data_IF_035645407683
#
_entry.id   IF_035645407683
#
_cell.length_a   1.000
_cell.length_b   1.000
_cell.length_c   1.000
_cell.angle_alpha   90.00
_cell.angle_beta   90.00
_cell.angle_gamma   90.00
#
_symmetry.space_group_name_H-M   'P 1'
#
loop_
_entity.id
_entity.type
_entity.pdbx_description
1 polymer ?
#
# COMPACT_ATOMS: atom_id res chain seq x y z
N UNK A 1 38.91 58.06 -50.01
CA UNK A 1 39.16 58.16 -48.28
C UNK A 1 38.30 57.47 -47.26
N UNK A 2 38.73 55.78 -47.11
CA UNK A 2 38.15 55.01 -45.92
C UNK A 2 36.54 55.40 -45.33
N UNK A 3 36.14 54.06 -45.49
CA UNK A 3 35.18 53.20 -44.27
C UNK A 3 33.26 53.29 -44.47
N UNK A 4 33.42 52.03 -44.96
CA UNK A 4 32.25 51.53 -44.49
C UNK A 4 31.65 51.62 -43.98
N UNK A 5 29.76 51.03 -44.31
CA UNK A 5 28.93 50.24 -43.33
C UNK A 5 27.42 50.38 -43.07
N UNK A 6 26.84 50.16 -43.80
CA UNK A 6 25.41 49.59 -43.00
C UNK A 6 23.99 50.41 -42.95
N UNK A 7 23.41 50.56 -43.07
CA UNK A 7 21.35 50.11 -43.26
C UNK A 7 21.00 50.98 -44.63
N UNK A 8 19.97 50.26 -44.91
CA UNK A 8 18.63 50.12 -44.63
C UNK A 8 17.94 49.30 -45.64
N UNK A 9 16.63 48.42 -44.86
CA UNK A 9 15.70 47.60 -45.85
C UNK A 9 15.19 49.08 -46.83
N UNK A 10 14.05 47.95 -47.85
CA UNK A 10 13.11 47.58 -48.03
C UNK A 10 12.39 47.60 -49.42
N UNK A 11 11.72 46.50 -49.52
CA UNK A 11 10.69 46.27 -50.69
C UNK A 11 9.68 45.09 -50.43
N UNK A 12 8.47 45.63 -50.07
CA UNK A 12 7.60 44.41 -50.38
C UNK A 12 6.96 44.26 -51.81
N UNK A 13 6.75 42.73 -51.41
CA UNK A 13 5.48 42.16 -51.74
C UNK A 13 5.25 40.95 -52.47
N UNK A 14 4.68 40.01 -51.80
CA UNK A 14 3.64 38.90 -52.01
C UNK A 14 4.51 37.97 -53.51
N UNK A 15 3.80 36.70 -53.15
CA UNK A 15 2.96 35.42 -53.62
C UNK A 15 2.70 34.38 -52.62
N UNK A 16 1.68 34.12 -52.49
CA UNK A 16 1.35 32.78 -52.08
C UNK A 16 1.94 31.27 -52.88
N UNK A 17 2.12 30.90 -51.98
CA UNK A 17 2.52 29.16 -52.23
C UNK A 17 1.74 27.95 -51.29
N UNK A 18 0.43 27.79 -52.22
CA UNK A 18 -0.42 26.72 -50.94
C UNK A 18 0.23 25.31 -51.55
N UNK A 19 1.73 24.62 -50.21
CA UNK A 19 1.94 24.02 -50.30
C UNK A 19 0.99 23.04 -49.71
N UNK A 20 0.84 22.32 -50.20
CA UNK A 20 0.01 20.55 -48.87
C UNK A 20 1.22 19.85 -48.52
N UNK A 21 1.14 19.97 -47.54
CA UNK A 21 1.98 19.21 -46.58
C UNK A 21 1.09 18.32 -46.01
N UNK A 22 1.41 17.37 -46.75
CA UNK A 22 0.45 16.56 -46.40
C UNK A 22 1.59 15.34 -45.11
N UNK A 23 1.20 15.98 -43.70
CA UNK A 23 1.94 15.40 -42.32
C UNK A 23 1.27 13.75 -42.30
N UNK A 24 1.86 12.82 -42.46
CA UNK A 24 2.11 11.22 -42.35
C UNK A 24 1.48 11.31 -40.76
N UNK A 25 0.34 10.92 -40.71
CA UNK A 25 -0.25 10.08 -39.57
C UNK A 25 0.29 9.57 -38.99
N UNK A 26 1.37 9.64 -38.24
CA UNK A 26 1.84 8.54 -38.01
C UNK A 26 0.92 7.73 -36.38
N UNK A 27 0.53 6.27 -37.04
CA UNK A 27 -0.42 6.15 -35.97
C UNK A 27 0.07 6.29 -34.70
N UNK A 28 -0.05 6.59 -33.79
CA UNK A 28 -0.33 6.56 -32.03
C UNK A 28 0.52 5.48 -32.27
N UNK A 29 2.26 4.93 -31.83
CA UNK A 29 2.03 3.24 -31.42
C UNK A 29 1.12 2.84 -30.38
N UNK A 30 0.37 1.45 -30.31
CA UNK A 30 0.02 0.90 -29.51
C UNK A 30 0.33 1.07 -28.02
N UNK A 31 -0.42 1.94 -27.42
CA UNK A 31 -0.51 2.31 -25.78
C UNK A 31 0.55 0.86 -25.30
N UNK A 32 1.17 0.95 -24.55
CA UNK A 32 1.51 -0.24 -23.72
C UNK A 32 0.56 -1.07 -22.71
N UNK A 33 0.14 -2.29 -23.32
CA UNK A 33 -0.89 -2.91 -22.77
C UNK A 33 -0.90 -2.73 -21.01
N UNK A 34 -1.68 -2.69 -20.12
CA UNK A 34 -1.60 -1.75 -18.74
C UNK A 34 -0.54 -2.78 -18.20
N UNK A 35 0.16 -2.70 -16.71
CA UNK A 35 1.25 -3.39 -16.00
C UNK A 35 0.18 -4.63 -15.89
N UNK A 36 -0.92 -4.77 -15.97
CA UNK A 36 -1.67 -5.45 -14.48
C UNK A 36 -2.57 -6.58 -15.45
N UNK A 37 -2.21 -6.99 -16.57
CA UNK A 37 -3.37 -7.98 -17.61
C UNK A 37 -2.33 -9.12 -16.77
N UNK A 38 -3.32 -10.50 -16.80
CA UNK A 38 -3.08 -11.28 -16.78
C UNK A 38 -2.46 -12.04 -17.42
N UNK A 39 -1.02 -12.81 -16.69
CA UNK A 39 -0.15 -13.64 -17.35
C UNK A 39 1.35 -12.71 -17.77
N UNK A 40 1.04 -11.28 -17.36
CA UNK A 40 2.30 -10.24 -17.57
C UNK A 40 1.99 -9.19 -16.74
N UNK A 41 2.03 -9.39 -15.15
CA UNK A 41 2.07 -8.80 -14.44
C UNK A 41 3.64 -8.59 -14.46
N UNK A 42 3.66 -7.60 -13.86
CA UNK A 42 5.30 -6.98 -13.83
C UNK A 42 5.12 -6.09 -12.00
N UNK A 43 5.75 -6.54 -11.18
CA UNK A 43 6.29 -5.63 -10.01
C UNK A 43 7.01 -4.35 -10.04
N UNK A 44 7.56 -4.50 -11.46
CA UNK A 44 8.66 -3.46 -11.59
C UNK A 44 10.34 -3.70 -11.42
N UNK A 45 10.75 -2.13 -10.87
CA UNK A 45 12.47 -2.80 -9.98
C UNK A 45 12.34 -3.59 -8.51
N UNK A 46 11.15 -3.55 -8.17
CA UNK A 46 10.98 -4.03 -6.67
C UNK A 46 10.23 -5.29 -6.75
N UNK A 47 9.91 -5.91 -5.22
CA UNK A 47 9.31 -6.99 -4.93
C UNK A 47 8.43 -7.03 -3.91
N UNK A 48 7.48 -7.56 -3.59
CA UNK A 48 6.19 -7.16 -2.75
C UNK A 48 6.29 -8.52 -1.87
N UNK A 49 6.49 -8.42 -0.42
CA UNK A 49 5.91 -9.01 0.52
C UNK A 49 4.90 -8.81 1.15
N UNK A 50 3.89 -9.78 1.50
CA UNK A 50 2.76 -9.92 2.30
C UNK A 50 2.72 -10.28 3.42
N UNK A 51 2.83 -9.66 5.03
CA UNK A 51 3.32 -10.56 6.13
C UNK A 51 1.61 -10.38 7.16
N UNK A 52 1.38 -11.36 7.73
CA UNK A 52 0.08 -11.14 8.78
C UNK A 52 1.35 -10.77 10.39
N UNK A 53 0.71 -9.69 11.15
CA UNK A 53 1.41 -9.30 12.38
C UNK A 53 0.18 -9.32 13.50
N UNK A 54 0.97 -10.27 14.44
CA UNK A 54 -0.28 -10.56 15.69
C UNK A 54 0.49 -9.66 16.88
N UNK A 55 0.49 -8.72 17.63
CA UNK A 55 1.02 -8.65 19.08
C UNK A 55 1.09 -10.02 19.76
N UNK A 56 2.17 -9.88 20.24
CA UNK A 56 2.56 -11.33 21.06
C UNK A 56 1.98 -11.38 22.33
N UNK A 57 1.59 -9.80 22.74
CA UNK A 57 1.20 -10.18 24.29
C UNK A 57 2.40 -9.88 25.62
N UNK A 58 3.90 -9.92 24.96
CA UNK A 58 4.77 -9.38 25.71
C UNK A 58 4.83 -8.31 25.69
N UNK A 59 6.43 -8.16 26.22
CA UNK A 59 7.11 -6.65 26.58
C UNK A 59 8.46 -6.34 25.32
N UNK A 60 8.15 -5.47 24.90
CA UNK A 60 9.37 -5.08 24.30
C UNK A 60 10.70 -5.24 24.81
N UNK A 61 11.92 -5.79 24.16
CA UNK A 61 12.90 -5.95 24.63
C UNK A 61 13.51 -4.82 25.06
N UNK A 62 14.60 -4.87 25.68
CA UNK A 62 15.26 -3.37 26.33
C UNK A 62 15.95 -3.02 25.41
N UNK A 63 16.88 -3.92 24.06
CA UNK A 63 17.49 -3.19 23.09
C UNK A 63 16.03 -2.48 21.96
N UNK A 64 15.10 -2.94 21.61
CA UNK A 64 13.97 -2.26 21.03
C UNK A 64 13.26 -1.14 21.41
N UNK A 65 13.38 -0.83 22.83
CA UNK A 65 13.15 0.20 23.83
C UNK A 65 13.85 0.54 23.23
N UNK A 66 15.38 0.80 23.57
CA UNK A 66 16.64 1.68 23.58
C UNK A 66 16.31 2.61 22.22
N UNK A 67 16.44 1.27 20.89
CA UNK A 67 15.98 2.00 19.95
C UNK A 67 15.27 2.69 19.40
N UNK A 68 13.87 2.90 20.15
CA UNK A 68 12.83 3.70 19.92
C UNK A 68 13.12 4.44 20.73
N UNK A 69 13.60 5.01 22.00
CA UNK A 69 14.06 6.31 22.08
C UNK A 69 14.90 7.24 21.85
N UNK A 70 16.06 6.28 21.07
CA UNK A 70 17.00 6.97 19.94
C UNK A 70 16.03 7.50 19.16
N UNK A 71 15.02 7.13 18.10
CA UNK A 71 14.72 7.68 17.27
C UNK A 71 13.90 8.54 17.17
N UNK A 72 12.99 8.57 18.29
CA UNK A 72 12.06 10.01 18.93
C UNK A 72 13.25 11.06 19.87
N UNK A 73 14.01 10.65 20.12
CA UNK A 73 14.60 11.58 21.15
C UNK A 73 13.95 11.72 22.15
N UNK A 74 14.40 12.79 22.92
CA UNK A 74 14.17 13.43 24.39
C UNK A 74 13.29 15.19 23.83
N UNK A 75 11.91 15.68 24.03
CA UNK A 75 11.30 14.44 25.10
C UNK A 75 10.19 13.93 24.29
N UNK A 76 10.18 13.75 22.82
CA UNK A 76 8.98 12.94 22.13
C UNK A 76 9.27 11.51 22.60
N UNK A 77 10.22 10.98 23.02
CA UNK A 77 10.42 9.94 23.49
C UNK A 77 9.59 9.11 24.73
N UNK A 78 8.97 9.74 25.17
CA UNK A 78 8.21 10.11 26.70
C UNK A 78 6.78 10.36 26.47
N UNK A 79 6.49 11.00 24.98
CA UNK A 79 5.04 10.96 24.43
C UNK A 79 4.85 9.86 23.47
N UNK A 80 6.24 8.59 23.18
CA UNK A 80 5.24 7.48 22.62
C UNK A 80 3.84 6.63 23.26
N UNK A 81 2.97 6.94 22.14
CA UNK A 81 1.81 6.09 23.08
C UNK A 81 1.39 4.75 22.70
N UNK A 82 2.11 4.03 22.15
CA UNK A 82 2.17 2.61 21.53
C UNK A 82 3.68 2.24 21.20
N UNK A 83 4.10 0.77 21.97
CA UNK A 83 4.99 -0.17 21.99
C UNK A 83 4.78 -1.07 21.84
N UNK A 84 4.47 -1.89 20.61
CA UNK A 84 4.00 -3.12 20.07
C UNK A 84 5.34 -4.36 20.11
N UNK A 85 5.12 -5.58 20.43
CA UNK A 85 6.17 -6.56 20.35
C UNK A 85 5.23 -7.15 19.62
N UNK A 86 5.51 -7.97 18.39
CA UNK A 86 4.73 -8.64 17.44
C UNK A 86 5.37 -9.54 16.91
N UNK A 87 4.64 -10.73 16.42
CA UNK A 87 4.68 -12.13 15.59
C UNK A 87 4.34 -11.71 14.04
N UNK A 88 5.28 -11.78 13.07
CA UNK A 88 4.98 -11.99 11.86
C UNK A 88 4.83 -13.66 11.52
N UNK A 89 3.45 -13.63 10.24
CA UNK A 89 3.21 -15.08 9.74
C UNK A 89 2.73 -14.83 8.14
N UNK A 90 3.49 -15.86 8.04
CA UNK A 90 2.70 -16.43 6.68
C UNK A 90 1.67 -16.72 6.50
N UNK A 91 0.79 -17.06 5.30
CA UNK A 91 -0.74 -17.13 5.64
C UNK A 91 -0.90 -18.03 4.33
N UNK A 92 -2.06 -18.57 3.82
CA UNK A 92 -2.57 -18.94 2.66
C UNK A 92 -3.66 -18.06 2.45
N UNK A 93 -4.14 -17.91 1.20
CA UNK A 93 -5.30 -17.15 0.42
C UNK A 93 -6.19 -18.38 -0.32
N UNK A 94 -7.25 -18.39 0.17
CA UNK A 94 -8.57 -18.60 -0.43
C UNK A 94 -8.24 -17.72 -2.13
N UNK A 95 -8.21 -18.80 -3.10
CA UNK A 95 -8.35 -18.28 -4.52
C UNK A 95 -9.42 -18.05 -4.66
N UNK A 96 -10.77 -17.61 -4.63
CA UNK A 96 -11.82 -17.27 -4.82
C UNK A 96 -12.48 -16.17 -3.81
N UNK A 97 -12.42 -16.28 -2.67
CA UNK A 97 -12.94 -14.92 -2.03
C UNK A 97 -11.69 -14.26 -1.41
N UNK A 98 -10.10 -14.22 -1.59
CA UNK A 98 -9.33 -13.60 -1.18
C UNK A 98 -9.20 -13.64 -0.03
N UNK A 99 -9.96 -14.31 0.99
CA UNK A 99 -9.70 -14.17 2.88
C UNK A 99 -8.74 -15.39 2.98
N UNK A 100 -7.63 -15.02 4.06
CA UNK A 100 -6.80 -15.56 4.72
C UNK A 100 -7.25 -16.78 5.22
N UNK A 101 -6.45 -18.14 4.70
CA UNK A 101 -7.05 -19.37 5.85
C UNK A 101 -5.23 -19.20 7.16
N UNK A 102 -5.69 -19.80 8.00
CA UNK A 102 -4.77 -20.17 9.02
C UNK A 102 -3.94 -18.89 9.14
N UNK A 103 -4.03 -17.98 9.43
CA UNK A 103 -3.40 -16.69 9.21
C UNK A 103 -2.42 -16.23 10.06
N UNK A 104 -2.03 -17.55 11.34
CA UNK A 104 -0.91 -17.58 12.11
C UNK A 104 -0.01 -18.76 11.89
N UNK A 105 -0.54 -19.49 11.24
CA UNK A 105 -0.44 -20.89 10.76
C UNK A 105 1.81 -21.12 11.02
N UNK A 106 1.96 -20.39 10.42
CA UNK A 106 3.99 -20.00 9.91
C UNK A 106 4.19 -18.83 10.70
N UNK A 107 5.40 -18.72 11.91
CA UNK A 107 6.05 -17.63 12.29
C UNK A 107 7.11 -17.44 11.67
N UNK A 108 7.24 -16.30 10.71
CA UNK A 108 8.89 -16.28 10.09
C UNK A 108 9.75 -15.34 10.84
N UNK A 109 8.86 -14.28 11.66
CA UNK A 109 9.59 -13.91 12.55
C UNK A 109 9.74 -12.79 13.18
N UNK A 110 10.02 -11.89 14.18
CA UNK A 110 9.75 -10.86 14.58
C UNK A 110 9.48 -9.22 14.07
N UNK A 111 9.04 -8.87 14.65
CA UNK A 111 8.05 -7.39 14.35
C UNK A 111 8.39 -6.42 15.77
N UNK A 112 8.84 -5.41 15.92
CA UNK A 112 8.70 -4.40 16.66
C UNK A 112 8.08 -2.87 16.32
N UNK A 113 7.19 -2.25 16.88
CA UNK A 113 6.96 -1.04 15.90
C UNK A 113 6.60 -0.62 17.40
N UNK A 114 6.87 1.17 17.56
CA UNK A 114 6.55 2.14 18.75
C UNK A 114 6.30 3.75 17.45
N UNK A 115 5.01 3.75 18.03
CA UNK A 115 4.15 5.26 17.64
C UNK A 115 4.50 6.15 18.44
N UNK A 116 4.36 7.34 18.34
CA UNK A 116 4.94 8.72 18.51
C UNK A 116 4.17 9.87 18.10
N UNK A 117 4.05 11.10 18.32
CA UNK A 117 3.35 12.10 17.89
C UNK A 117 4.18 12.71 16.82
N UNK A 118 3.20 13.15 15.78
CA UNK A 118 4.18 14.16 14.75
C UNK A 118 5.04 15.13 15.21
N UNK A 119 5.65 15.61 14.13
CA UNK A 119 6.39 17.22 14.86
C UNK A 119 5.64 17.93 13.66
N UNK A 120 5.00 17.37 12.39
CA UNK A 120 4.63 18.49 11.28
C UNK A 120 3.27 18.83 11.06
N UNK A 121 2.81 18.00 11.70
CA UNK A 121 1.15 18.35 11.96
C UNK A 121 0.23 17.58 11.00
N UNK A 122 1.03 17.44 10.05
CA UNK A 122 0.64 16.31 8.70
C UNK A 122 -0.32 15.31 9.09
N UNK A 123 0.25 14.39 9.76
CA UNK A 123 -0.28 13.22 10.71
C UNK A 123 -0.48 13.09 12.17
N UNK A 124 -1.43 12.61 12.61
CA UNK A 124 -1.82 12.43 14.03
C UNK A 124 -0.50 11.65 14.53
N UNK A 125 0.03 10.31 14.19
CA UNK A 125 1.22 9.53 14.72
C UNK A 125 2.16 9.47 13.82
N UNK A 126 3.43 9.19 14.23
CA UNK A 126 4.65 8.58 13.35
C UNK A 126 4.87 7.44 13.79
N UNK A 127 5.44 6.34 13.40
CA UNK A 127 5.96 5.12 13.72
C UNK A 127 7.24 5.30 13.42
N UNK A 128 7.91 4.32 14.29
CA UNK A 128 9.50 3.74 13.74
C UNK A 128 8.88 2.03 14.13
N UNK A 129 9.43 1.30 13.09
CA UNK A 129 9.43 -0.33 13.13
C UNK A 129 10.92 -0.72 12.78
N UNK A 130 10.81 -2.09 13.24
CA UNK A 130 11.73 -2.84 13.17
C UNK A 130 11.44 -4.25 12.85
N UNK A 131 11.79 -4.95 11.67
CA UNK A 131 11.37 -6.33 11.54
C UNK A 131 12.98 -7.17 10.80
N UNK A 132 12.44 -8.22 11.54
CA UNK A 132 13.56 -9.31 10.50
C UNK A 132 12.76 -10.64 9.76
N UNK A 133 12.90 -10.03 8.57
CA UNK A 133 12.17 -10.81 7.54
C UNK A 133 13.16 -12.06 7.13
N UNK A 134 12.88 -12.93 6.18
CA UNK A 134 13.28 -13.92 5.84
C UNK A 134 13.86 -13.50 5.01
N UNK A 135 14.87 -13.77 4.20
CA UNK A 135 15.47 -13.43 2.64
C UNK A 135 16.05 -11.74 2.45
N UNK A 136 15.39 -11.02 3.57
CA UNK A 136 15.03 -9.73 3.70
C UNK A 136 16.04 -9.10 4.65
N UNK A 137 16.59 -9.54 5.60
CA UNK A 137 17.10 -9.35 6.92
C UNK A 137 16.31 -8.78 7.71
N UNK A 138 17.00 -7.80 8.37
CA UNK A 138 16.38 -6.59 10.07
C UNK A 138 16.48 -5.19 8.55
N UNK A 139 15.15 -4.61 8.63
CA UNK A 139 14.39 -3.89 8.26
C UNK A 139 14.24 -3.32 9.28
N UNK A 140 14.49 -1.42 8.96
CA UNK A 140 14.51 -0.60 9.94
C UNK A 140 13.82 0.37 9.00
N UNK A 141 12.71 0.72 9.49
CA UNK A 141 11.20 1.86 8.87
C UNK A 141 10.88 2.96 9.38
N UNK A 142 10.39 4.01 9.10
CA UNK A 142 9.92 4.74 9.42
C UNK A 142 9.05 6.22 8.92
N UNK A 143 7.44 6.17 9.41
CA UNK A 143 7.03 7.10 8.77
C UNK A 143 6.03 7.69 9.72
N UNK A 144 4.80 8.45 8.50
CA UNK A 144 3.47 8.49 9.14
C UNK A 144 2.46 7.71 9.09
N UNK A 145 1.40 7.47 10.12
CA UNK A 145 0.17 6.47 10.06
C UNK A 145 -0.85 7.65 10.53
N UNK A 146 -2.03 7.30 9.58
CA UNK A 146 -3.30 7.59 9.44
C UNK A 146 -3.88 6.81 10.94
N UNK A 147 -4.85 7.55 11.97
CA UNK A 147 -5.37 7.06 12.64
C UNK A 147 -7.09 7.00 12.91
N UNK A 148 -7.70 6.55 12.45
CA UNK A 148 -9.55 6.39 12.49
C UNK A 148 -9.73 5.23 13.74
N UNK A 149 -10.74 6.26 15.03
CA UNK A 149 -11.60 5.46 14.94
C UNK A 149 -13.01 4.43 14.65
N UNK A 150 -12.34 3.58 15.17
CA UNK A 150 -13.95 2.88 14.47
C UNK A 150 -15.05 2.81 15.18
N UNK A 151 -15.89 3.52 15.04
CA UNK A 151 -17.29 4.06 15.53
C UNK A 151 -18.73 2.38 15.60
N UNK A 152 -18.24 1.49 14.74
CA UNK A 152 -19.24 0.45 15.02
C UNK A 152 -18.36 -0.35 15.63
N UNK A 153 -16.97 -0.31 16.72
CA UNK A 153 -16.78 -1.05 17.39
C UNK A 153 -15.57 -0.35 18.47
N UNK A 154 -16.25 1.07 19.43
CA UNK A 154 -15.96 1.77 20.23
C UNK A 154 -14.55 1.13 21.19
N UNK A 155 -13.25 1.72 20.86
CA UNK A 155 -11.97 1.43 21.43
C UNK A 155 -10.73 0.72 20.66
N UNK A 156 -11.46 0.00 19.50
CA UNK A 156 -10.74 -0.30 18.56
C UNK A 156 -10.59 1.13 17.23
N UNK A 157 -9.49 0.84 16.68
CA UNK A 157 -8.99 1.94 15.61
C UNK A 157 -8.19 1.30 14.61
N UNK A 158 -8.85 1.77 13.10
CA UNK A 158 -7.73 1.34 12.15
C UNK A 158 -6.16 2.26 11.95
N UNK A 159 -5.95 1.54 12.01
CA UNK A 159 -4.33 2.00 11.34
C UNK A 159 -3.34 1.68 10.10
N UNK A 160 -3.00 3.01 8.67
CA UNK A 160 -2.38 2.48 8.22
C UNK A 160 -1.53 3.13 8.05
N UNK A 161 -0.58 2.62 8.30
CA UNK A 161 1.00 3.70 8.18
C UNK A 161 2.06 3.12 7.31
N UNK A 162 2.42 4.70 6.34
CA UNK A 162 3.32 4.23 5.11
C UNK A 162 4.59 5.00 5.58
N UNK A 163 5.37 3.40 5.49
CA UNK A 163 6.99 3.84 6.26
C UNK A 163 7.83 3.91 5.20
N UNK A 164 8.78 4.36 5.16
CA UNK A 164 9.70 4.50 4.59
C UNK A 164 10.79 3.34 4.72
N UNK A 165 11.72 2.51 4.35
CA UNK A 165 12.71 1.35 4.37
C UNK A 165 14.03 1.83 4.14
N UNK A 166 14.81 1.61 5.55
CA UNK A 166 16.61 1.96 5.05
C UNK A 166 16.81 1.18 4.01
N UNK A 167 17.87 1.31 3.81
CA UNK A 167 18.81 0.38 3.64
C UNK A 167 19.81 -1.00 4.21
N UNK A 168 19.93 -1.71 4.10
CA UNK A 168 20.41 -2.62 4.98
C UNK A 168 21.43 -3.58 4.38
N UNK A 169 22.26 -4.20 5.72
CA UNK A 169 23.31 -5.27 4.82
C UNK A 169 22.86 -6.54 4.26
N UNK A 170 21.92 -7.25 4.25
CA UNK A 170 22.00 -7.94 3.50
C UNK A 170 21.02 -7.54 2.24
N UNK A 171 21.74 -6.45 1.50
CA UNK A 171 21.30 -5.56 0.45
C UNK A 171 19.96 -5.23 -0.26
N UNK A 172 19.00 -4.93 0.92
CA UNK A 172 18.09 -4.00 0.55
C UNK A 172 18.43 -2.63 0.46
N UNK A 173 18.11 -2.13 -0.84
CA UNK A 173 18.54 -0.51 -0.87
C UNK A 173 17.30 0.75 -0.57
N UNK A 174 16.13 0.24 -0.19
CA UNK A 174 15.32 0.76 0.44
C UNK A 174 13.82 0.04 -0.01
N UNK A 175 12.99 0.72 0.14
CA UNK A 175 11.58 0.94 0.14
C UNK A 175 10.60 1.11 0.66
N UNK A 176 8.65 0.63 0.65
CA UNK A 176 7.79 0.94 1.43
C UNK A 176 6.93 0.09 2.31
N UNK A 177 6.94 0.45 3.32
CA UNK A 177 5.87 -1.00 3.45
C UNK A 177 4.74 -0.09 4.36
N UNK A 178 3.21 -0.28 4.05
CA UNK A 178 1.81 -0.20 4.59
C UNK A 178 1.41 -1.17 5.68
N UNK A 179 0.89 -0.50 6.17
CA UNK A 179 0.06 -1.28 7.62
C UNK A 179 -1.59 -1.10 7.17
N UNK A 180 -1.86 -2.20 6.91
CA UNK A 180 -3.49 -2.40 7.58
C UNK A 180 -3.66 -2.95 8.95
N UNK A 181 -4.21 -2.00 9.73
CA UNK A 181 -3.82 -2.78 11.13
C UNK A 181 -5.44 -2.38 11.44
N UNK A 182 -5.75 -3.35 12.30
CA UNK A 182 -6.83 -3.36 13.37
C UNK A 182 -6.17 -2.84 15.08
N UNK A 183 -5.93 -1.77 15.60
CA UNK A 183 -5.65 -1.48 16.64
C UNK A 183 -6.59 -2.02 18.28
N UNK A 184 -5.98 -2.43 18.72
CA UNK A 184 -7.03 -2.67 20.27
C UNK A 184 -6.25 -1.67 21.40
N UNK A 185 -6.20 -0.54 21.39
CA UNK A 185 -5.52 0.21 21.81
C UNK A 185 -6.31 0.40 23.77
N UNK A 186 -7.70 0.04 23.32
CA UNK A 186 -8.26 -0.22 24.64
C UNK A 186 -7.99 -1.49 25.35
N UNK A 187 -7.65 -2.60 24.68
CA UNK A 187 -7.33 -3.66 25.20
C UNK A 187 -8.48 -4.78 25.37
N UNK A 188 -9.29 -4.09 24.48
CA UNK A 188 -10.83 -5.20 24.36
C UNK A 188 -10.35 -6.82 24.21
N UNK A 189 -11.72 -7.86 25.36
CA UNK A 189 -11.08 -8.88 25.37
C UNK A 189 -10.91 -9.85 24.00
N UNK A 190 -11.62 -9.29 23.16
CA UNK A 190 -12.13 -9.83 22.06
C UNK A 190 -11.03 -10.03 20.46
N UNK A 191 -9.85 -10.08 21.17
CA UNK A 191 -8.64 -9.74 20.05
C UNK A 191 -7.87 -8.72 19.99
N UNK A 192 -6.47 -8.91 20.42
CA UNK A 192 -5.16 -8.15 20.32
C UNK A 192 -4.91 -7.48 18.91
N UNK A 193 -4.19 -6.34 18.59
CA UNK A 193 -3.82 -5.36 18.02
C UNK A 193 -3.13 -6.56 16.31
N UNK A 194 -3.50 -6.32 15.58
CA UNK A 194 -3.29 -7.20 14.23
C UNK A 194 -3.25 -6.26 13.29
N UNK A 195 -2.32 -6.82 12.09
CA UNK A 195 -2.30 -6.15 10.77
C UNK A 195 -1.63 -7.03 9.69
N UNK A 196 -1.93 -6.72 8.59
CA UNK A 196 -1.74 -6.66 7.30
C UNK A 196 -0.25 -6.11 6.97
N UNK A 197 0.85 -6.10 6.88
CA UNK A 197 2.21 -5.43 6.28
C UNK A 197 1.93 -5.91 4.57
N UNK A 198 2.43 -5.12 3.79
CA UNK A 198 2.60 -4.79 2.50
C UNK A 198 4.02 -4.39 1.97
N UNK A 199 5.16 -4.81 2.13
CA UNK A 199 6.28 -4.38 2.12
C UNK A 199 6.83 -4.22 0.10
N UNK A 200 7.18 -3.34 -0.47
CA UNK A 200 7.91 -3.22 -1.78
C UNK A 200 9.18 -2.81 -1.14
N UNK A 201 9.93 -3.94 -1.69
CA UNK A 201 11.45 -3.45 -1.06
C UNK A 201 12.25 -3.62 -2.66
N UNK A 202 13.47 -3.05 -2.66
CA UNK A 202 14.26 -2.80 -3.24
C UNK A 202 15.55 -3.28 -3.24
N UNK A 203 16.31 -3.86 -3.97
CA UNK A 203 17.49 -4.68 -4.13
C UNK A 203 17.01 -6.25 -3.67
N UNK A 204 17.71 -7.05 -3.83
CA UNK A 204 17.95 -8.56 -4.10
C UNK A 204 17.52 -9.09 -2.71
N UNK A 205 18.13 -8.73 -1.59
CA UNK A 205 17.79 -9.37 -0.41
C UNK A 205 18.66 -10.67 -0.11
N UNK A 206 19.61 -10.85 0.22
CA UNK A 206 20.09 -12.13 0.33
C UNK A 206 20.37 -12.39 1.91
N UNK A 207 19.46 -12.72 2.70
CA UNK A 207 19.57 -12.91 4.21
C UNK A 207 19.17 -14.22 4.02
N UNK A 208 19.24 -15.02 4.79
CA UNK A 208 19.71 -16.57 5.22
C UNK A 208 17.79 -16.88 5.46
N UNK A 209 17.19 -17.20 4.59
CA UNK A 209 15.98 -17.84 4.56
C UNK A 209 15.98 -19.44 5.71
N UNK A 210 15.04 -18.86 6.86
CA UNK A 210 15.53 -19.42 7.96
C UNK A 210 13.52 -20.68 7.71
N UNK A 211 13.63 -22.07 7.86
CA UNK A 211 12.45 -22.76 8.08
C UNK A 211 11.36 -21.62 8.90
N UNK A 212 10.23 -21.58 8.29
CA UNK A 212 9.26 -21.26 9.16
C UNK A 212 8.52 -21.99 10.33
N UNK A 213 8.57 -21.52 11.32
CA UNK A 213 8.32 -22.46 12.81
C UNK A 213 6.62 -22.29 12.81
N UNK A 214 6.14 -23.39 13.21
CA UNK A 214 4.54 -24.09 13.54
C UNK A 214 4.62 -22.48 14.26
N UNK A 215 3.30 -21.61 13.91
CA UNK A 215 3.10 -20.98 14.65
C UNK A 215 2.10 -21.16 16.05
N UNK A 216 1.31 -20.28 16.83
CA UNK A 216 1.00 -20.73 17.71
C UNK A 216 -0.65 -20.16 17.60
N UNK A 217 -1.90 -20.30 17.52
CA UNK A 217 -3.04 -19.79 17.44
C UNK A 217 -3.11 -18.43 18.53
N UNK A 218 -3.45 -17.65 17.57
CA UNK A 218 -3.38 -15.98 18.13
C UNK A 218 -4.95 -15.37 18.20
N UNK A 219 -5.11 -14.92 19.40
CA UNK A 219 -6.80 -14.32 19.76
C UNK A 219 -6.54 -12.92 18.52
N UNK A 220 -6.92 -13.55 17.49
CA UNK A 220 -6.90 -12.43 16.50
C UNK A 220 -8.42 -11.79 16.48
N UNK A 221 -9.38 -12.13 17.49
CA UNK A 221 -10.93 -11.70 17.06
C UNK A 221 -11.51 -11.79 16.10
N UNK A 222 -12.86 -11.08 15.71
CA UNK A 222 -13.39 -11.35 14.88
C UNK A 222 -13.18 -10.42 13.39
N UNK A 223 -11.14 -10.20 13.61
CA UNK A 223 -11.07 -9.62 11.79
C UNK A 223 -10.90 -10.25 10.62
N UNK A 224 -11.49 -10.65 10.12
CA UNK A 224 -10.89 -10.83 9.06
C UNK A 224 -10.20 -10.48 8.04
N UNK A 225 -9.07 -10.91 7.56
CA UNK A 225 -8.37 -10.24 6.28
C UNK A 225 -8.02 -11.27 4.58
N UNK A 226 -8.00 -10.22 4.11
CA UNK A 226 -7.86 -10.28 2.42
C UNK A 226 -7.32 -9.53 1.56
N UNK A 227 -6.34 -10.55 1.10
CA UNK A 227 -5.22 -9.98 0.25
C UNK A 227 -5.16 -10.51 -1.30
N UNK A 228 -5.02 -9.50 -2.18
CA UNK A 228 -4.92 -9.73 -3.47
C UNK A 228 -4.53 -8.59 -4.21
N UNK A 229 -3.86 -8.88 -5.04
CA UNK A 229 -3.28 -7.96 -6.47
C UNK A 229 -4.80 -7.51 -7.46
N UNK A 230 -4.01 -6.59 -7.74
CA UNK A 230 -4.77 -5.31 -9.14
C UNK A 230 -4.24 -6.10 -10.49
N UNK A 231 -5.66 -6.22 -11.14
CA UNK A 231 -5.88 -6.47 -12.45
C UNK A 231 -6.47 -5.77 -13.40
N UNK A 232 -6.16 -6.15 -14.50
CA UNK A 232 -7.39 -5.42 -15.52
C UNK A 232 -7.41 -3.71 -14.90
N UNK A 233 -6.22 -2.90 -14.22
CA UNK A 233 -6.33 -1.27 -14.23
C UNK A 233 -6.59 -1.08 -15.13
N UNK A 234 -7.49 0.01 -14.66
CA UNK A 234 -7.51 1.12 -15.85
C UNK A 234 -7.69 2.93 -15.39
N UNK A 235 -6.74 3.95 -15.84
CA UNK A 235 -7.03 4.96 -15.94
C UNK A 235 -7.94 5.61 -16.56
N UNK A 236 -9.08 6.17 -16.00
CA UNK A 236 -10.44 6.84 -17.10
C UNK A 236 -10.10 8.00 -17.02
N UNK A 237 -8.72 9.00 -16.87
CA UNK A 237 -8.57 9.79 -17.18
C UNK A 237 -9.05 11.06 -16.17
N UNK A 238 -8.49 12.10 -16.05
CA UNK A 238 -8.99 12.89 -14.96
C UNK A 238 -10.29 13.94 -15.38
N UNK A 239 -11.56 14.14 -14.23
CA UNK A 239 -12.52 14.69 -14.52
C UNK A 239 -12.52 15.78 -13.31
N UNK A 240 -13.78 16.68 -13.27
CA UNK A 240 -13.90 17.38 -12.32
C UNK A 240 -14.11 16.84 -10.80
N UNK A 241 -15.15 15.65 -10.79
CA UNK A 241 -15.07 14.81 -9.70
C UNK A 241 -13.92 13.90 -9.01
N UNK A 242 -12.87 13.63 -10.16
CA UNK A 242 -11.54 12.98 -9.72
C UNK A 242 -10.46 13.14 -10.08
N UNK A 243 -10.27 14.88 -10.16
CA UNK A 243 -9.07 15.54 -10.37
C UNK A 243 -7.97 15.04 -10.27
N UNK A 244 -7.48 14.12 -9.55
CA UNK A 244 -6.35 12.88 -9.39
C UNK A 244 -6.80 11.98 -10.67
N UNK A 245 -7.80 11.75 -11.04
CA UNK A 245 -8.08 10.62 -12.04
C UNK A 245 -9.07 9.38 -11.08
N UNK A 246 -9.83 9.09 -12.19
CA UNK A 246 -10.66 7.92 -11.69
C UNK A 246 -9.60 6.78 -12.05
N UNK A 247 -9.39 5.43 -11.24
CA UNK A 247 -9.03 3.85 -11.28
C UNK A 247 -10.32 3.35 -11.09
N UNK A 248 -10.58 1.93 -12.11
CA UNK A 248 -11.17 0.87 -11.82
C UNK A 248 -10.18 -0.16 -12.00
N UNK A 249 -10.57 -1.48 -11.15
CA UNK A 249 -9.57 -2.22 -11.36
C UNK A 249 -10.76 -3.72 -10.81
N UNK A 250 -10.05 -4.79 -11.48
CA UNK A 250 -10.43 -6.23 -10.63
C UNK A 250 -9.26 -6.31 -9.61
N UNK A 251 -9.89 -7.17 -8.40
CA UNK A 251 -8.58 -7.71 -7.28
C UNK A 251 -8.67 -9.05 -7.28
N UNK A 252 -7.56 -9.58 -7.49
CA UNK A 252 -7.51 -11.48 -7.66
C UNK A 252 -6.85 -11.58 -6.52
N UNK A 253 -7.04 -12.83 -5.95
CA UNK A 253 -6.35 -13.42 -4.82
C UNK A 253 -5.12 -14.03 -5.35
N UNK A 254 -3.84 -13.66 -3.83
CA UNK A 254 -2.61 -13.72 -4.10
C UNK A 254 -2.32 -15.17 -3.60
N UNK A 255 -1.16 -15.58 -3.25
CA UNK A 255 -0.20 -16.78 -3.27
C UNK A 255 0.76 -15.71 -2.52
N UNK A 256 1.37 -16.12 -1.24
CA UNK A 256 2.89 -15.70 -0.68
C UNK A 256 3.61 -17.42 -0.55
N UNK A 257 4.66 -16.66 -0.74
CA UNK A 257 5.95 -18.25 -0.19
C UNK A 257 5.75 -17.86 0.89
N UNK A 258 5.25 -19.14 1.59
CA UNK A 258 5.76 -19.56 3.34
C UNK A 258 6.42 -19.25 3.85
N UNK A 259 7.50 -18.99 3.23
CA UNK A 259 9.26 -18.96 4.07
C UNK A 259 9.59 -17.50 4.33
N UNK A 260 8.89 -16.74 3.41
CA UNK A 260 9.50 -15.03 2.81
C UNK A 260 8.74 -14.03 2.88
N UNK A 261 7.20 -14.93 2.68
CA UNK A 261 5.93 -13.75 2.47
C UNK A 261 6.02 -13.05 1.02
N UNK A 262 7.07 -13.55 0.16
CA UNK A 262 7.34 -13.45 -1.34
C UNK A 262 5.70 -13.18 -1.78
N UNK A 263 5.59 -12.14 -2.55
CA UNK A 263 4.20 -12.51 -3.57
C UNK A 263 4.55 -12.81 -4.74
N UNK A 264 4.37 -13.97 -4.80
CA UNK A 264 4.93 -15.11 -6.20
C UNK A 264 4.37 -15.70 -6.89
N UNK A 265 4.60 -15.59 -8.47
CA UNK A 265 3.54 -16.64 -9.11
C UNK A 265 2.35 -15.82 -9.85
N UNK A 266 1.55 -15.80 -10.59
CA UNK A 266 0.02 -15.26 -11.36
C UNK A 266 -0.64 -14.56 -10.23
N UNK A 267 -1.93 -14.14 -9.59
CA UNK A 267 -2.70 -14.47 -9.00
C UNK A 267 -4.18 -15.40 -9.62
N UNK A 268 -4.95 -15.53 -8.84
CA UNK A 268 -6.04 -16.43 -9.23
C UNK A 268 -7.04 -15.44 -10.54
N UNK A 269 -7.45 -16.59 -11.15
CA UNK A 269 -8.23 -16.38 -12.36
C UNK A 269 -10.03 -15.46 -11.68
N UNK A 270 -10.33 -16.07 -10.40
CA UNK A 270 -11.31 -15.71 -9.77
C UNK A 270 -11.35 -13.87 -9.04
N UNK A 271 -12.26 -12.97 -9.30
CA UNK A 271 -11.90 -11.97 -8.89
C UNK A 271 -12.89 -12.15 -7.61
N UNK A 272 -12.31 -11.94 -6.62
CA UNK A 272 -12.25 -11.74 -5.18
C UNK A 272 -12.80 -10.51 -4.95
N UNK A 273 -12.40 -9.55 -5.33
CA UNK A 273 -13.14 -8.24 -5.40
C UNK A 273 -12.89 -7.38 -6.95
N UNK A 274 -14.09 -6.21 -7.22
CA UNK A 274 -13.83 -4.66 -7.78
C UNK A 274 -13.78 -3.88 -7.08
N UNK A 275 -12.73 -2.88 -7.71
CA UNK A 275 -12.65 -1.31 -6.88
C UNK A 275 -12.73 -0.41 -7.93
N UNK A 276 -13.19 1.05 -7.77
CA UNK A 276 -12.97 1.78 -8.02
C UNK A 276 -11.87 3.22 -7.14
N UNK A 277 -11.44 3.78 -7.37
CA UNK A 277 -10.57 4.99 -6.72
C UNK A 277 -10.93 6.54 -7.53
N UNK A 278 -11.62 7.26 -6.79
CA UNK A 278 -11.33 8.35 -7.08
C UNK A 278 -10.71 9.63 -6.80
N UNK A 279 -9.62 9.77 -7.17
CA UNK A 279 -8.23 9.88 -6.65
C UNK A 279 -8.77 11.97 -6.39
N UNK A 280 -8.54 12.52 -5.47
CA UNK A 280 -8.22 14.25 -5.30
C UNK A 280 -7.13 14.73 -6.18
N UNK A 281 -7.19 15.96 -6.52
CA UNK A 281 -6.07 16.45 -6.98
C UNK A 281 -4.49 16.21 -5.80
N UNK A 282 -4.08 15.20 -6.68
CA UNK A 282 -2.75 15.18 -5.61
C UNK A 282 -1.55 16.41 -5.07
N UNK A 283 -1.89 16.44 -3.94
CA UNK A 283 -0.89 17.33 -3.31
C UNK A 283 0.43 16.62 -2.63
N UNK A 284 1.80 17.19 -2.91
CA UNK A 284 2.60 16.69 -2.52
C UNK A 284 3.09 16.78 -1.00
N UNK A 285 3.16 15.59 0.04
CA UNK A 285 2.71 14.41 -0.09
C UNK A 285 1.39 13.54 -0.22
N UNK A 286 0.69 13.80 0.36
CA UNK A 286 -0.65 13.27 1.24
C UNK A 286 -1.71 14.25 -0.03
N UNK A 287 -2.74 13.04 -0.50
CA UNK A 287 -4.25 13.83 -0.87
C UNK A 287 -4.93 12.71 -0.41
N UNK A 288 -6.15 13.79 -0.61
CA UNK A 288 -7.63 12.55 -0.33
C UNK A 288 -7.81 11.63 -1.38
N UNK A 289 -8.57 10.42 -1.20
CA UNK A 289 -9.52 9.68 -2.27
C UNK A 289 -10.53 9.04 -1.94
N UNK A 290 -11.47 8.94 -2.51
CA UNK A 290 -12.69 7.96 -2.36
C UNK A 290 -12.59 6.95 -3.05
N UNK A 291 -12.77 5.73 -2.50
CA UNK A 291 -12.86 4.31 -2.54
C UNK A 291 -14.39 3.44 -2.89
N UNK A 292 -15.03 2.82 -4.24
CA UNK A 292 -15.82 1.84 -3.82
C UNK A 292 -15.36 0.63 -4.36
N UNK A 293 -15.75 -0.20 -3.16
CA UNK A 293 -15.27 -1.55 -3.23
C UNK A 293 -16.13 -2.73 -3.24
N UNK A 294 -16.54 -3.50 -3.98
CA UNK A 294 -17.46 -4.52 -3.78
C UNK A 294 -16.83 -5.60 -3.78
N UNK A 295 -16.86 -6.56 -2.49
CA UNK A 295 -15.96 -7.91 -2.37
C UNK A 295 -16.78 -8.75 -2.62
N UNK A 296 -16.70 -9.90 -3.22
CA UNK A 296 -17.50 -11.40 -4.08
C UNK A 296 -17.34 -12.27 -3.24
N UNK A 297 -16.27 -12.29 -2.30
CA UNK A 297 -15.61 -12.97 -1.08
C UNK A 297 -16.55 -13.39 -0.13
N UNK A 298 -17.87 -12.29 0.24
CA UNK A 298 -18.88 -12.92 1.10
C UNK A 298 -20.17 -12.68 0.38
N UNK A 299 -21.01 -13.47 1.16
CA UNK A 299 -22.41 -13.80 0.38
C UNK A 299 -23.50 -13.21 1.46
N UNK A 300 -24.21 -12.15 1.10
CA UNK A 300 -23.95 -11.75 -0.58
C UNK A 300 -22.82 -11.00 -0.84
N UNK A 301 -22.63 -10.36 -2.31
CA UNK A 301 -21.31 -9.44 -2.53
C UNK A 301 -21.74 -8.22 -1.45
N UNK A 302 -20.49 -7.59 -1.10
CA UNK A 302 -20.54 -6.38 -0.23
C UNK A 302 -20.17 -5.51 -1.31
N UNK A 303 -20.54 -4.15 -0.90
CA UNK A 303 -20.43 -3.33 -1.67
C UNK A 303 -20.16 -1.79 -0.54
N UNK A 304 -18.84 -1.25 -0.60
CA UNK A 304 -18.61 -0.64 0.74
C UNK A 304 -17.88 0.54 0.03
N UNK A 305 -18.47 2.35 0.07
CA UNK A 305 -18.14 3.54 -0.23
C UNK A 305 -17.29 4.21 1.16
N UNK A 306 -16.07 4.42 0.82
CA UNK A 306 -15.54 5.32 2.16
C UNK A 306 -14.71 6.40 0.92
N UNK A 307 -13.93 7.35 2.33
CA UNK A 307 -12.82 8.21 1.94
C UNK A 307 -11.84 8.05 2.38
N UNK A 308 -10.95 8.50 2.43
CA UNK A 308 -9.03 7.70 2.72
C UNK A 308 -8.08 8.75 2.30
N UNK A 309 -7.08 8.72 2.78
CA UNK A 309 -5.67 9.40 2.18
C UNK A 309 -4.74 8.50 1.35
N UNK A 310 -4.20 8.92 0.65
CA UNK A 310 -3.47 8.72 -0.19
C UNK A 310 -1.51 8.96 -0.03
N UNK A 311 -0.72 8.60 0.14
CA UNK A 311 0.62 8.86 -0.05
C UNK A 311 1.63 8.89 -1.31
N UNK A 312 2.19 9.61 -1.18
CA UNK A 312 3.28 9.45 -2.32
C UNK A 312 4.64 9.54 -1.63
N UNK A 313 5.49 8.82 -1.67
CA UNK A 313 6.96 8.13 -1.48
C UNK A 313 7.59 7.97 -2.81
N UNK A 314 8.69 9.01 -2.96
CA UNK A 314 9.65 9.04 -3.88
C UNK A 314 10.90 8.34 -3.92
N UNK A 315 10.78 7.08 -4.28
CA UNK A 315 11.70 5.71 -4.72
C UNK A 315 12.86 6.15 -5.88
N UNK A 316 14.49 5.64 -5.46
CA UNK A 316 15.23 5.69 -6.11
C UNK A 316 15.11 4.30 -7.24
N UNK A 317 14.34 4.03 -7.76
CA UNK A 317 13.95 3.21 -8.89
C UNK A 317 14.02 3.66 -10.58
N UNK A 318 12.89 4.25 -11.01
CA UNK A 318 12.66 4.82 -12.46
C UNK A 318 12.28 6.31 -11.98
N UNK A 319 13.22 7.28 -13.13
CA UNK A 319 12.67 8.96 -13.28
C UNK A 319 11.26 8.48 -13.39
N UNK A 320 9.81 8.95 -13.07
CA UNK A 320 8.65 9.61 -13.39
C UNK A 320 7.71 8.33 -12.56
N UNK A 321 8.17 7.64 -11.84
CA UNK A 321 7.24 6.52 -10.82
C UNK A 321 7.77 7.07 -9.46
N UNK A 322 6.68 6.96 -8.91
CA UNK A 322 6.57 7.21 -7.19
C UNK A 322 5.64 6.17 -6.68
N UNK A 323 6.07 5.32 -5.59
CA UNK A 323 5.34 4.70 -4.79
C UNK A 323 4.02 5.13 -4.26
N UNK A 324 2.71 4.94 -4.18
CA UNK A 324 1.57 5.51 -3.76
C UNK A 324 0.88 4.30 -2.89
N UNK A 325 0.62 4.92 -1.69
CA UNK A 325 -0.09 3.77 -0.87
C UNK A 325 -1.48 4.69 -0.31
N UNK A 326 -2.30 4.06 0.02
CA UNK A 326 -3.55 4.74 0.03
C UNK A 326 -3.82 3.77 1.31
N UNK A 327 -5.10 4.82 2.31
CA UNK A 327 -5.58 3.84 3.08
C UNK A 327 -7.28 4.32 3.28
N UNK A 328 -8.06 3.38 3.72
CA UNK A 328 -9.89 4.19 3.48
C UNK A 328 -10.01 3.20 4.76
N UNK A 329 -10.83 3.73 5.56
CA UNK A 329 -11.88 3.10 6.63
C UNK A 329 -12.72 2.64 5.85
N UNK A 330 -13.74 0.85 6.02
CA UNK A 330 -14.53 1.17 6.25
C UNK A 330 -15.54 1.40 6.92
N UNK A 331 -16.79 1.81 6.57
CA UNK A 331 -17.65 2.60 7.16
C UNK A 331 -18.59 0.83 7.92
N UNK A 332 -18.84 1.18 9.11
CA UNK A 332 -20.13 -0.89 9.64
C UNK A 332 -21.28 -0.46 8.18
N UNK A 333 -21.37 -1.57 8.08
CA UNK A 333 -22.86 -2.09 7.64
C UNK A 333 -23.72 -3.21 8.72
N UNK A 334 -24.10 -2.61 9.45
CA UNK A 334 -24.49 -3.88 10.78
C UNK A 334 -25.39 -4.90 10.17
N UNK A 335 -26.30 -4.44 9.39
CA UNK A 335 -27.08 -5.56 8.48
C UNK A 335 -26.69 -6.95 8.14
N UNK A 336 -24.86 -6.27 7.36
CA UNK A 336 -24.40 -7.14 6.77
C UNK A 336 -23.49 -7.58 7.73
N UNK A 337 -23.25 -7.46 9.38
CA UNK A 337 -22.37 -7.90 10.02
C UNK A 337 -20.98 -7.28 9.94
N UNK A 338 -21.04 -6.76 9.09
CA UNK A 338 -19.73 -5.26 9.03
C UNK A 338 -19.56 -4.64 10.10
N UNK A 339 -19.20 -4.13 11.36
CA UNK A 339 -18.85 -3.25 12.42
C UNK A 339 -17.27 -2.36 11.84
N UNK A 340 -16.97 -2.09 10.53
CA UNK A 340 -16.19 -1.65 10.85
C UNK A 340 -15.03 -2.05 9.82
N UNK A 341 -13.79 -1.93 9.21
CA UNK A 341 -12.46 -2.47 8.12
C UNK A 341 -11.76 -1.25 8.25
N UNK A 342 -10.74 -1.60 7.06
CA UNK A 342 -9.96 -1.09 6.22
C UNK A 342 -9.71 -1.56 5.14
N UNK A 343 -9.01 -0.84 3.72
CA UNK A 343 -8.43 -1.44 2.69
C UNK A 343 -7.46 -0.37 2.93
N UNK A 344 -6.54 -1.50 2.36
CA UNK A 344 -4.84 -0.53 1.31
C UNK A 344 -4.41 -1.05 0.50
N UNK A 345 -3.59 0.12 -0.08
CA UNK A 345 -3.30 -0.33 -1.56
C UNK A 345 -1.96 0.15 -1.36
N UNK A 346 -0.83 -0.14 -1.88
CA UNK A 346 0.46 -0.10 -1.96
C UNK A 346 0.90 -0.56 -3.55
N UNK A 347 1.18 0.52 -4.07
CA UNK A 347 1.86 0.05 -5.77
C UNK A 347 2.57 1.51 -6.60
N UNK A 348 3.18 1.04 -7.61
CA UNK A 348 3.50 1.78 -8.33
C UNK A 348 2.69 2.99 -9.12
N UNK A 349 3.12 4.51 -9.38
CA UNK A 349 2.27 5.11 -10.22
C UNK A 349 3.40 5.93 -10.89
N UNK A 350 2.70 6.76 -11.99
CA UNK A 350 3.58 7.76 -12.66
C UNK A 350 3.16 8.96 -11.73
N UNK A 351 4.01 9.99 -11.52
CA UNK A 351 4.36 10.57 -10.88
C UNK A 351 3.12 11.78 -11.23
N UNK A 352 2.68 11.88 -12.97
CA UNK A 352 2.03 12.64 -12.93
C UNK A 352 0.09 12.07 -13.17
N UNK A 353 0.31 11.04 -13.09
CA UNK A 353 -1.14 10.59 -12.94
C UNK A 353 -1.59 9.27 -11.72
N UNK A 354 -2.12 9.80 -10.80
CA UNK A 354 -2.36 9.04 -9.61
C UNK A 354 -3.21 8.00 -9.67
N UNK A 355 -4.05 8.05 -10.74
CA UNK A 355 -4.96 6.79 -11.16
C UNK A 355 -4.36 5.61 -11.89
N UNK A 356 -2.98 6.23 -12.70
CA UNK A 356 -2.53 5.46 -13.67
C UNK A 356 -1.45 4.16 -12.57
N UNK A 357 -1.32 2.80 -13.60
CA UNK A 357 -0.47 2.05 -12.96
C UNK A 357 0.41 1.61 -13.36
N UNK A 358 2.04 1.76 -12.40
CA UNK A 358 3.01 1.65 -13.67
C UNK A 358 3.64 -0.01 -13.16
N UNK A 359 2.90 -0.93 -12.13
CA UNK A 359 3.11 -1.72 -12.09
C UNK A 359 1.59 -2.73 -11.05
N UNK A 360 1.60 -4.23 -11.18
CA UNK A 360 -0.05 -4.56 -10.48
C UNK A 360 0.16 -4.50 -8.89
N UNK A 361 -0.68 -3.20 -7.98
CA UNK A 361 -0.59 -3.07 -6.72
C UNK A 361 -0.79 -3.97 -5.87
N UNK A 362 -0.53 -4.12 -4.70
CA UNK A 362 -1.11 -5.25 -3.46
C UNK A 362 -2.24 -4.16 -3.05
N UNK A 363 -3.37 -4.89 -2.88
CA UNK A 363 -4.86 -4.86 -1.81
C UNK A 363 -4.80 -5.44 -0.47
N UNK A 364 -5.10 -4.99 0.22
CA UNK A 364 -5.16 -5.29 1.93
C UNK A 364 -6.29 -5.00 2.52
N UNK A 365 -7.52 -6.07 2.75
CA UNK A 365 -8.58 -5.45 3.22
C UNK A 365 -8.76 -6.13 4.64
N UNK A 366 -9.18 -5.67 6.03
CA UNK A 366 -9.46 -6.20 7.23
C UNK A 366 -11.08 -5.83 7.05
N UNK A 367 -12.18 -6.55 7.56
CA UNK A 367 -13.16 -6.80 7.72
C UNK A 367 -13.85 -6.91 8.86
N UNK A 368 -14.26 -6.06 10.31
CA UNK A 368 -14.16 -6.36 11.39
C UNK A 368 -15.36 -6.44 11.67
N UNK A 369 -16.08 -8.14 12.35
CA UNK A 369 -17.35 -8.12 13.04
C UNK A 369 -18.05 -10.01 12.37
N UNK A 370 -18.59 -10.25 12.51
CA UNK A 370 -19.07 -11.80 12.35
C UNK A 370 -19.57 -11.78 10.43
N UNK A 371 -19.14 -11.00 9.64
CA UNK A 371 -19.20 -11.32 8.03
C UNK A 371 -18.83 -12.72 7.72
N UNK A 372 -19.49 -13.27 7.14
CA UNK A 372 -20.03 -14.68 6.27
C UNK A 372 -18.90 -14.72 5.18
N UNK A 373 -17.77 -15.15 5.50
CA UNK A 373 -16.92 -15.96 3.88
C UNK A 373 -17.98 -16.62 3.13
N UNK A 374 -18.03 -15.71 2.09
CA UNK A 374 -18.76 -16.79 0.66
C UNK A 374 -17.97 -18.20 0.46
N UNK A 375 -18.76 -18.63 -0.02
CA UNK A 375 -17.57 -20.31 -0.86
C UNK A 375 -18.37 -20.30 -2.20
#
# INVERSE_FOLDING_TARGET
MNQHRYRMLTVLAAATLVCAIGTPSASAAPAPAPATVLGSIDDGPGTFHVVRTVDSGQRPTEADNAACKDYYGTPRSLAVVERLDARMYTFENDSTTGFLTDPTAQDIGPIYVCDGPTLDGRALLDQWGRLTAPGLGTLTMNGPCGLEFMIGQPGRAAVDCVLTMAPNASGVTGGVATSNSVANPARLPDGRTGSLWTLYTLGEGTAPVSTPRPGSPQPTGSVKYSVGREVNSVSNRRTSACPGGLRSTEIHAISVDPATGAVDGEPSSDVAATASICYQNPGAPDFGASLSITTNGVTPPLTSTSVGQCRRVPLAVEPGTVQQSCGFTLPPQFDRGLTGGQVTLNGLVPVNDAAGSANSAIWTTSFLGPITAGV
#
